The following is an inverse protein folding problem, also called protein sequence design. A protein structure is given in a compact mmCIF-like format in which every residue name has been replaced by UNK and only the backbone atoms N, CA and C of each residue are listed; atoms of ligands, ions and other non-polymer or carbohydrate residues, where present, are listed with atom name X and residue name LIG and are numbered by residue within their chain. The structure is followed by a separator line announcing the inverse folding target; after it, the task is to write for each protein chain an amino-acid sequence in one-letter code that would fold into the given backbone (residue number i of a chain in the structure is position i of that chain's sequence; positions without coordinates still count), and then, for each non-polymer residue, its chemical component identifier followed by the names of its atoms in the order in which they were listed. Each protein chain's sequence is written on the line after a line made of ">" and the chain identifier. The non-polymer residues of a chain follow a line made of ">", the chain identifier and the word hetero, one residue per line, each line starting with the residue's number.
data_IF_845635139465
#
_entry.id   IF_845635139465
#
_cell.length_a   1.000
_cell.length_b   1.000
_cell.length_c   1.000
_cell.angle_alpha   90.00
_cell.angle_beta   90.00
_cell.angle_gamma   90.00
#
_symmetry.space_group_name_H-M   'P 1'
#
loop_
_entity.id
_entity.type
_entity.pdbx_description
1 polymer ?
#
# COMPACT_ATOMS: atom_id res chain seq x y z
N UNK A 1 -15.08 -8.31 9.16
CA UNK A 1 -14.38 -7.78 10.35
C UNK A 1 -14.34 -5.70 10.32
N UNK A 2 -15.03 -5.81 11.34
CA UNK A 2 -15.07 -4.36 11.46
C UNK A 2 -13.97 -3.34 11.79
N UNK A 3 -12.91 -2.77 10.69
CA UNK A 3 -11.80 -1.97 10.82
C UNK A 3 -12.21 -0.72 11.62
N UNK A 4 -11.30 -0.50 12.61
CA UNK A 4 -11.42 0.57 13.85
C UNK A 4 -10.58 1.70 13.24
N UNK A 5 -10.80 2.68 12.48
CA UNK A 5 -10.66 3.82 12.03
C UNK A 5 -10.04 4.94 13.36
N UNK A 6 -8.79 5.12 13.30
CA UNK A 6 -8.37 6.03 14.58
C UNK A 6 -7.19 7.29 13.88
N UNK A 7 -8.52 8.81 13.61
CA UNK A 7 -7.84 9.83 13.32
C UNK A 7 -7.11 10.69 13.97
N UNK A 8 -5.64 10.67 14.12
CA UNK A 8 -4.77 10.99 14.60
C UNK A 8 -4.72 12.56 14.16
N UNK A 9 -3.67 13.47 14.40
CA UNK A 9 -3.18 15.03 14.27
C UNK A 9 -1.76 14.46 14.42
N UNK A 10 -1.40 15.44 14.07
CA UNK A 10 0.46 15.33 14.35
C UNK A 10 1.11 16.87 15.46
N UNK A 11 1.57 15.78 16.11
CA UNK A 11 2.00 16.64 17.60
C UNK A 11 0.84 16.88 18.59
N UNK A 12 -0.43 15.98 18.63
CA UNK A 12 -1.26 16.11 19.31
C UNK A 12 -1.04 14.78 20.23
N UNK A 13 -1.10 14.71 21.23
CA UNK A 13 -0.87 13.46 22.60
C UNK A 13 -2.40 13.14 22.58
N UNK A 14 -2.44 11.60 22.02
CA UNK A 14 -3.45 11.00 23.12
C UNK A 14 -3.19 9.76 23.85
N UNK A 15 -4.27 9.44 25.08
CA UNK A 15 -4.31 8.36 26.12
C UNK A 15 -4.14 6.97 25.41
N UNK A 16 -3.46 6.20 25.74
CA UNK A 16 -3.34 4.50 25.18
C UNK A 16 -4.29 3.58 26.68
N UNK A 17 -5.38 2.91 26.52
CA UNK A 17 -5.42 1.97 27.17
C UNK A 17 -5.30 0.83 26.63
N UNK A 18 -4.89 -0.31 27.76
CA UNK A 18 -4.54 -1.71 26.98
C UNK A 18 -5.89 -2.28 27.41
N UNK A 19 -6.56 -2.85 25.81
CA UNK A 19 -7.73 -3.38 25.74
C UNK A 19 -7.64 -5.02 25.35
N UNK A 20 -8.50 -5.93 26.03
CA UNK A 20 -7.80 -7.18 26.48
C UNK A 20 -8.96 -7.77 24.88
N UNK A 21 -10.18 -7.32 24.23
CA UNK A 21 -10.71 -7.45 23.38
C UNK A 21 -10.68 -6.92 21.93
N UNK A 22 -10.51 -5.84 22.03
CA UNK A 22 -10.88 -5.31 20.71
C UNK A 22 -9.85 -3.84 20.43
N UNK A 23 -9.57 -3.79 19.51
CA UNK A 23 -8.72 -2.25 19.34
C UNK A 23 -10.16 -1.50 19.06
N UNK A 24 -10.21 -0.02 19.79
CA UNK A 24 -10.81 1.32 18.87
C UNK A 24 -10.57 2.54 19.38
N UNK A 25 -10.81 3.83 18.76
CA UNK A 25 -10.52 4.87 19.41
C UNK A 25 -11.68 5.22 19.58
N UNK A 26 -12.04 6.41 20.72
CA UNK A 26 -12.62 6.64 21.58
C UNK A 26 -12.54 8.50 21.03
N UNK A 27 -13.03 9.16 20.58
CA UNK A 27 -13.09 10.38 20.08
C UNK A 27 -13.36 11.19 21.59
N UNK A 28 -14.21 11.22 21.78
CA UNK A 28 -14.47 12.27 23.18
C UNK A 28 -14.00 12.30 24.02
N UNK A 29 -12.76 10.89 24.41
CA UNK A 29 -11.63 11.01 25.62
C UNK A 29 -10.52 11.09 24.87
N UNK A 30 -10.04 11.39 23.64
CA UNK A 30 -9.17 10.54 22.71
C UNK A 30 -8.38 9.61 23.29
N UNK A 31 -8.84 8.87 23.37
CA UNK A 31 -8.21 7.72 24.15
C UNK A 31 -8.52 6.41 23.06
N UNK A 32 -6.78 5.97 22.62
CA UNK A 32 -7.01 4.45 22.02
C UNK A 32 -7.05 3.18 23.13
N UNK A 33 -8.08 2.43 22.73
CA UNK A 33 -7.89 1.28 23.34
C UNK A 33 -7.31 0.02 22.22
N UNK A 34 -6.07 -0.15 22.92
CA UNK A 34 -5.04 -0.90 21.88
C UNK A 34 -5.00 -2.24 22.50
N UNK A 35 -4.70 -3.58 21.91
CA UNK A 35 -4.45 -4.88 22.61
C UNK A 35 -3.16 -4.36 22.35
N UNK A 36 -1.97 -5.79 23.22
CA UNK A 36 -0.92 -5.80 23.32
C UNK A 36 -0.11 -6.43 21.87
N UNK A 37 -0.85 -7.04 21.55
CA UNK A 37 -0.31 -7.47 19.85
C UNK A 37 -0.53 -6.50 19.01
N UNK A 38 -1.37 -5.22 19.06
CA UNK A 38 -1.32 -4.12 18.50
C UNK A 38 -0.03 -3.53 18.98
N UNK A 39 -0.12 -3.00 20.03
CA UNK A 39 0.78 -2.41 20.32
C UNK A 39 2.41 -2.62 19.85
N UNK A 40 2.32 -3.76 19.89
CA UNK A 40 3.84 -4.51 19.78
C UNK A 40 4.12 -4.50 18.29
N UNK A 41 2.89 -4.60 17.28
CA UNK A 41 3.27 -4.10 15.97
C UNK A 41 3.68 -2.81 15.78
N UNK A 42 2.67 -1.62 16.36
CA UNK A 42 2.82 -0.55 16.04
C UNK A 42 4.44 -0.08 16.34
N UNK A 43 5.10 -0.81 17.65
CA UNK A 43 6.44 -0.48 18.25
C UNK A 43 6.93 -1.20 16.75
N UNK A 44 7.10 -2.06 16.63
CA UNK A 44 7.93 -2.45 15.28
C UNK A 44 7.89 -1.71 14.43
N UNK A 45 6.83 -1.41 13.72
CA UNK A 45 6.83 -0.42 12.64
C UNK A 45 7.51 0.70 12.58
N UNK A 46 7.15 1.43 14.01
CA UNK A 46 7.58 2.61 14.34
C UNK A 46 9.57 2.40 15.01
N UNK A 47 9.77 1.55 15.07
CA UNK A 47 11.33 0.92 14.72
C UNK A 47 12.13 1.60 13.85
N UNK A 48 11.46 1.20 12.31
CA UNK A 48 12.24 1.10 11.35
C UNK A 48 11.78 3.12 11.17
N UNK A 49 10.85 4.02 11.17
CA UNK A 49 10.37 5.33 11.07
C UNK A 49 10.01 5.80 12.40
N UNK A 50 10.83 6.52 12.96
CA UNK A 50 10.43 7.04 14.18
C UNK A 50 8.95 7.73 14.17
N UNK A 51 7.59 7.62 13.86
CA UNK A 51 6.72 8.26 13.38
C UNK A 51 5.92 9.06 14.28
N UNK A 52 6.14 7.54 15.60
CA UNK A 52 5.21 7.88 16.86
C UNK A 52 6.51 8.23 18.65
N UNK A 53 6.05 8.89 19.21
CA UNK A 53 6.28 9.24 20.34
C UNK A 53 5.21 7.93 21.27
N UNK A 54 5.55 6.61 21.52
CA UNK A 54 4.94 5.93 22.42
C UNK A 54 5.72 5.49 24.05
N UNK A 55 4.97 6.66 24.50
CA UNK A 55 4.72 6.08 26.06
C UNK A 55 4.13 5.00 27.00
N UNK A 56 4.07 5.21 27.97
CA UNK A 56 3.74 4.10 28.54
C UNK A 56 1.86 4.13 28.74
N UNK A 57 1.18 5.25 28.60
CA UNK A 57 -0.28 5.28 28.85
C UNK A 57 -0.63 6.48 27.26
N UNK A 58 0.61 6.89 26.62
CA UNK A 58 0.25 8.04 25.65
C UNK A 58 0.75 7.70 24.85
N UNK A 59 0.28 8.16 23.23
CA UNK A 59 0.77 7.97 21.83
C UNK A 59 0.78 9.44 21.52
N UNK A 60 2.03 9.64 20.75
CA UNK A 60 1.83 11.08 19.92
C UNK A 60 2.40 11.05 18.40
N UNK A 61 2.01 11.35 17.71
CA UNK A 61 2.70 10.96 16.04
C UNK A 61 3.60 12.54 16.39
N UNK A 62 4.38 12.48 15.23
CA UNK A 62 5.69 13.44 15.18
C UNK A 62 5.04 14.37 13.79
N UNK A 63 6.36 13.84 13.03
CA UNK A 63 5.56 14.94 11.77
C UNK A 63 6.17 13.87 10.64
N UNK A 64 4.91 13.47 10.61
CA UNK A 64 4.76 12.40 9.37
C UNK A 64 2.89 12.32 9.53
N UNK A 65 2.94 12.50 7.97
CA UNK A 65 1.53 12.09 7.67
C UNK A 65 1.08 10.75 7.09
N UNK A 66 0.15 10.53 6.88
CA UNK A 66 -0.28 8.82 6.33
C UNK A 66 -0.99 8.08 7.02
N UNK A 67 -1.35 7.12 7.04
CA UNK A 67 -1.91 5.87 7.59
C UNK A 67 -1.01 4.54 7.84
N UNK A 68 -1.35 3.71 8.97
CA UNK A 68 -0.16 3.22 9.57
C UNK A 68 -1.82 2.05 9.87
N UNK A 69 -1.78 0.60 9.49
CA UNK A 69 -2.34 -0.48 9.48
C UNK A 69 -1.95 -1.15 11.05
N UNK A 70 -2.58 -1.50 12.03
CA UNK A 70 -1.59 -2.39 12.73
C UNK A 70 -2.90 -3.00 13.47
N UNK A 71 -2.85 -4.71 13.70
CA UNK A 71 -3.55 -5.60 13.97
C UNK A 71 -5.08 -5.18 13.58
N UNK A 72 -6.17 -4.81 14.43
CA UNK A 72 -7.45 -4.68 13.74
C UNK A 72 -7.99 -3.19 13.99
N UNK A 73 -6.60 -2.13 13.95
CA UNK A 73 -6.94 -0.81 13.83
C UNK A 73 -5.93 0.06 12.91
N UNK A 74 -7.00 1.34 12.21
CA UNK A 74 -6.40 1.87 11.05
C UNK A 74 -6.12 3.36 11.58
N UNK A 75 -4.60 3.51 11.96
CA UNK A 75 -4.57 4.86 12.25
C UNK A 75 -3.56 5.78 10.88
N UNK A 76 -4.51 7.12 11.20
CA UNK A 76 -4.60 7.78 10.40
C UNK A 76 -4.00 9.19 10.71
N UNK A 77 -2.83 9.24 10.16
CA UNK A 77 -2.73 10.75 10.85
C UNK A 77 -2.35 11.93 9.72
N UNK A 78 -3.31 13.19 10.07
CA UNK A 78 -3.37 14.31 9.45
C UNK A 78 -2.93 15.57 9.89
N UNK A 79 -2.43 16.43 9.29
CA UNK A 79 -1.63 17.64 9.56
C UNK A 79 -2.46 18.75 10.00
N UNK A 80 -2.14 18.80 11.23
CA UNK A 80 -2.41 20.09 12.36
C UNK A 80 -2.42 21.50 11.59
N UNK A 81 -3.50 21.32 10.58
CA UNK A 81 -3.31 23.06 9.80
C UNK A 81 -3.83 23.85 10.26
N UNK A 82 -4.96 24.25 11.23
CA UNK A 82 -5.70 24.64 12.28
C UNK A 82 -5.09 24.76 13.54
N UNK A 83 -5.04 26.45 14.14
CA UNK A 83 -4.28 26.81 15.51
C UNK A 83 -4.98 26.27 16.23
N UNK A 84 -6.53 26.61 16.07
CA UNK A 84 -7.69 26.03 16.97
C UNK A 84 -8.16 24.49 16.92
N UNK A 85 -9.05 23.90 18.28
CA UNK A 85 -8.96 22.69 18.31
C UNK A 85 -10.22 22.19 17.67
N UNK A 86 -10.77 23.31 17.05
CA UNK A 86 -11.35 23.30 15.29
C UNK A 86 -11.06 22.62 14.38
N UNK A 87 -9.87 21.50 14.45
CA UNK A 87 -9.35 21.16 13.00
C UNK A 87 -9.75 19.53 13.33
N UNK A 88 -10.58 19.12 14.44
CA UNK A 88 -11.28 17.70 14.53
C UNK A 88 -12.58 17.93 13.75
N UNK A 89 -13.39 19.32 13.36
CA UNK A 89 -14.51 19.77 12.80
C UNK A 89 -14.13 19.52 11.84
N UNK A 90 -12.93 19.71 11.46
CA UNK A 90 -12.68 19.90 9.90
C UNK A 90 -11.87 18.98 8.99
N UNK A 91 -12.02 17.87 9.52
CA UNK A 91 -11.24 16.63 8.68
C UNK A 91 -11.09 16.36 7.33
N UNK A 92 -12.32 16.62 7.11
CA UNK A 92 -12.63 16.78 5.45
C UNK A 92 -12.21 17.64 4.81
N UNK A 93 -11.87 18.66 5.56
CA UNK A 93 -10.93 20.09 4.29
C UNK A 93 -9.70 19.89 4.99
N UNK A 94 -9.09 19.28 6.12
CA UNK A 94 -7.99 18.72 6.15
C UNK A 94 -7.29 18.35 5.37
N UNK A 95 -7.82 16.83 4.75
CA UNK A 95 -7.68 15.61 4.13
C UNK A 95 -7.64 16.41 2.51
N UNK A 96 -8.63 17.14 2.25
CA UNK A 96 -8.57 17.95 0.81
C UNK A 96 -7.88 18.49 0.52
N UNK A 97 -7.20 19.61 1.20
CA UNK A 97 -5.77 20.45 1.34
C UNK A 97 -4.85 19.50 1.59
N UNK A 98 -4.65 18.01 2.16
CA UNK A 98 -3.76 17.81 2.13
C UNK A 98 -3.18 17.06 0.37
N UNK A 99 -4.31 16.36 0.03
CA UNK A 99 -4.56 15.77 -1.10
C UNK A 99 -4.11 16.48 -2.44
N UNK A 100 -4.34 18.06 -2.08
CA UNK A 100 -4.24 19.09 -2.87
C UNK A 100 -2.57 19.69 -3.00
N UNK A 101 -2.33 19.46 -1.63
CA UNK A 101 -0.71 19.79 -1.31
C UNK A 101 0.19 18.20 -1.94
N UNK A 102 -0.28 17.01 -1.85
CA UNK A 102 0.71 16.18 -2.45
C UNK A 102 0.66 16.06 -4.37
N UNK A 103 -0.79 16.64 -4.67
CA UNK A 103 -0.88 16.69 -5.93
C UNK A 103 0.21 17.78 -6.89
N UNK A 104 0.78 19.04 -5.56
CA UNK A 104 1.73 19.85 -5.87
C UNK A 104 3.13 19.28 -5.76
N UNK A 105 3.31 18.06 -4.64
CA UNK A 105 4.55 17.19 -4.76
C UNK A 105 5.29 16.63 -6.11
N UNK A 106 4.84 17.45 -6.68
CA UNK A 106 5.26 16.00 -8.16
C UNK A 106 5.53 14.73 -8.24
N UNK A 107 5.28 14.16 -6.89
CA UNK A 107 5.62 12.83 -7.08
C UNK A 107 4.19 11.98 -7.39
N UNK A 108 3.26 12.78 -6.97
CA UNK A 108 1.79 12.20 -7.17
C UNK A 108 1.11 13.05 -7.97
N UNK A 109 0.76 12.19 -9.37
CA UNK A 109 0.04 12.92 -10.57
C UNK A 109 -1.51 12.97 -10.19
N UNK A 110 -2.18 13.73 -9.26
CA UNK A 110 -3.53 13.78 -8.80
C UNK A 110 -3.87 14.59 -9.69
N UNK A 111 -4.39 14.49 -10.50
CA UNK A 111 -4.70 15.65 -11.30
C UNK A 111 -6.18 15.63 -11.25
N UNK A 112 -6.99 14.61 -11.05
CA UNK A 112 -8.32 14.31 -11.20
C UNK A 112 -9.17 13.88 -9.59
N UNK A 113 -8.42 14.76 -8.81
CA UNK A 113 -9.31 15.26 -7.11
C UNK A 113 -10.43 15.55 -7.70
N UNK A 114 -11.49 15.51 -7.98
CA UNK A 114 -12.72 16.50 -8.11
C UNK A 114 -13.28 16.16 -6.62
N UNK A 115 -13.11 17.72 -6.34
CA UNK A 115 -13.09 17.44 -4.81
C UNK A 115 -14.93 17.19 -4.77
N UNK A 116 -15.92 17.15 -5.82
CA UNK A 116 -17.27 16.48 -5.32
C UNK A 116 -17.27 15.11 -4.36
N UNK A 117 -16.41 13.89 -5.14
CA UNK A 117 -16.71 12.95 -4.21
C UNK A 117 -16.47 12.63 -3.06
N UNK A 118 -15.00 13.77 -2.63
CA UNK A 118 -14.91 13.64 -1.23
C UNK A 118 -15.76 14.13 -0.01
N UNK A 119 -16.87 14.86 -0.60
CA UNK A 119 -17.60 15.14 0.64
C UNK A 119 -18.71 14.12 1.05
N UNK A 120 -18.61 13.54 0.61
CA UNK A 120 -19.89 12.48 0.66
C UNK A 120 -20.09 11.26 1.70
N UNK A 121 -18.63 10.98 2.27
CA UNK A 121 -18.42 9.96 2.82
C UNK A 121 -17.68 10.34 4.07
N UNK A 122 -17.45 9.38 5.39
CA UNK A 122 -16.12 9.37 5.76
C UNK A 122 -14.94 9.42 5.30
N UNK A 123 -13.96 9.85 5.06
CA UNK A 123 -12.92 9.87 4.06
C UNK A 123 -11.56 9.13 4.71
N UNK A 124 -11.96 7.95 4.43
CA UNK A 124 -10.72 7.09 4.30
C UNK A 124 -9.40 6.86 3.46
N UNK A 125 -8.81 7.90 4.23
CA UNK A 125 -7.01 8.15 3.28
C UNK A 125 -6.60 6.95 2.77
N UNK A 126 -7.04 5.94 3.07
CA UNK A 126 -6.17 4.59 2.38
C UNK A 126 -7.21 4.28 1.52
N UNK A 127 -8.40 4.44 1.55
CA UNK A 127 -9.35 3.95 0.52
C UNK A 127 -9.29 5.05 -0.74
N UNK A 128 -8.72 6.08 -0.46
CA UNK A 128 -8.44 6.99 -1.72
C UNK A 128 -7.12 6.84 -2.35
N UNK A 129 -5.98 6.41 -1.36
CA UNK A 129 -4.98 5.53 -2.38
C UNK A 129 -4.87 4.35 -3.30
N UNK A 130 -6.08 3.27 -2.60
CA UNK A 130 -6.38 2.29 -3.22
C UNK A 130 -7.31 2.91 -4.63
N UNK A 131 -7.98 3.49 -4.54
CA UNK A 131 -8.82 3.62 -5.40
C UNK A 131 -7.34 4.02 -7.16
N UNK A 132 -6.72 5.40 -5.92
CA UNK A 132 -6.00 5.88 -7.25
C UNK A 132 -5.30 4.98 -8.04
N UNK A 133 -4.48 3.40 -6.92
CA UNK A 133 -3.87 3.03 -7.61
C UNK A 133 -4.82 1.91 -8.44
N UNK A 134 -5.76 1.32 -8.03
CA UNK A 134 -6.71 0.90 -8.97
C UNK A 134 -6.88 1.67 -10.03
N UNK A 135 -7.72 2.18 -9.95
CA UNK A 135 -7.89 3.58 -11.70
C UNK A 135 -6.71 3.63 -12.48
N UNK A 136 -5.67 4.18 -12.14
CA UNK A 136 -4.17 4.14 -12.87
C UNK A 136 -3.66 2.46 -13.52
N UNK A 137 -3.65 1.75 -12.53
CA UNK A 137 -3.52 0.51 -12.91
C UNK A 137 -4.08 0.04 -14.12
N UNK A 138 -5.70 0.34 -14.26
CA UNK A 138 -6.70 -0.25 -14.78
C UNK A 138 -6.67 0.67 -15.90
N UNK A 139 -6.14 1.85 -16.24
CA UNK A 139 -6.09 2.45 -17.46
C UNK A 139 -4.50 1.85 -18.00
N UNK A 140 -3.48 1.65 -17.20
CA UNK A 140 -1.86 1.35 -18.03
C UNK A 140 -2.25 -0.36 -18.07
N UNK A 141 -3.09 -1.17 -17.77
CA UNK A 141 -3.67 -2.69 -18.08
C UNK A 141 -4.17 -2.29 -19.33
N UNK A 142 -5.06 -1.44 -19.46
CA UNK A 142 -5.90 -1.47 -21.43
C UNK A 142 -4.81 -1.18 -21.86
N UNK A 143 -4.08 0.29 -21.97
CA UNK A 143 -3.13 0.98 -22.83
C UNK A 143 -2.99 -0.38 -23.02
N UNK A 144 -1.48 -0.51 -22.00
CA UNK A 144 -0.17 -1.80 -22.20
C UNK A 144 0.22 -2.59 -21.40
N UNK A 145 0.21 -3.78 -22.01
CA UNK A 145 0.77 -4.99 -20.98
C UNK A 145 1.93 -4.68 -21.07
N UNK A 146 3.21 -4.42 -20.36
CA UNK A 146 4.74 -4.68 -20.65
C UNK A 146 5.15 -6.35 -20.69
N UNK A 147 5.45 -7.05 -21.84
CA UNK A 147 5.76 -8.26 -22.26
C UNK A 147 7.88 -7.82 -22.02
N UNK A 148 8.21 -9.03 -22.02
CA UNK A 148 9.70 -8.98 -21.69
C UNK A 148 9.79 -10.83 -22.15
N UNK A 149 11.03 -10.54 -23.11
CA UNK A 149 11.75 -11.71 -23.27
C UNK A 149 12.09 -12.61 -22.41
N UNK A 150 11.76 -13.82 -21.96
CA UNK A 150 12.33 -14.29 -21.42
C UNK A 150 13.32 -15.32 -21.60
N UNK A 151 14.17 -16.58 -21.06
CA UNK A 151 14.69 -17.40 -22.27
C UNK A 151 14.79 -18.40 -21.64
N UNK A 152 13.99 -19.36 -21.98
CA UNK A 152 13.79 -20.51 -21.88
C UNK A 152 14.66 -21.55 -22.54
N UNK A 153 14.60 -23.01 -21.96
CA UNK A 153 15.40 -24.30 -22.35
C UNK A 153 14.87 -24.87 -22.15
N UNK A 154 14.41 -25.96 -23.44
CA UNK A 154 13.70 -26.90 -23.80
C UNK A 154 13.53 -27.75 -24.57
N UNK A 155 13.15 -29.13 -24.20
CA UNK A 155 13.51 -30.41 -25.17
C UNK A 155 12.06 -30.52 -26.18
N UNK A 156 12.94 -29.93 -27.48
CA UNK A 156 11.38 -29.66 -28.32
C UNK A 156 11.48 -30.93 -29.53
N UNK A 157 10.10 -30.86 -30.17
CA UNK A 157 10.19 -31.69 -31.45
C UNK A 157 10.61 -31.02 -33.05
N UNK A 158 10.80 -29.71 -33.05
CA UNK A 158 11.18 -28.27 -34.02
C UNK A 158 12.67 -27.68 -33.09
N UNK A 159 12.60 -27.11 -34.33
CA UNK A 159 14.02 -26.69 -33.90
C UNK A 159 13.58 -24.81 -33.28
N UNK A 160 13.46 -24.17 -32.73
CA UNK A 160 13.44 -22.98 -31.90
C UNK A 160 14.67 -22.28 -31.65
N UNK A 161 15.30 -20.72 -32.57
CA UNK A 161 16.24 -19.65 -32.10
C UNK A 161 17.38 -20.88 -32.35
N UNK A 162 18.06 -21.57 -31.43
CA UNK A 162 19.64 -22.07 -30.96
C UNK A 162 19.44 -23.33 -29.99
N UNK A 163 19.82 -24.61 -30.87
CA UNK A 163 20.37 -25.91 -30.59
C UNK A 163 21.03 -25.65 -29.73
N UNK A 164 21.05 -26.57 -28.12
CA UNK A 164 22.17 -26.61 -26.84
C UNK A 164 22.96 -27.89 -27.00
N UNK A 165 23.35 -27.92 -28.41
CA UNK A 165 24.55 -29.19 -28.59
C UNK A 165 25.05 -29.88 -27.92
N UNK A 166 25.57 -29.74 -26.83
CA UNK A 166 26.15 -30.07 -25.43
C UNK A 166 24.95 -31.01 -25.06
N UNK A 167 23.46 -30.78 -24.86
CA UNK A 167 22.47 -31.70 -24.60
C UNK A 167 21.86 -32.97 -25.48
N UNK A 168 22.22 -32.32 -26.46
CA UNK A 168 22.35 -33.29 -27.69
C UNK A 168 22.90 -33.93 -27.96
N UNK A 169 22.85 -35.27 -27.27
CA UNK A 169 24.35 -36.36 -27.68
C UNK A 169 23.33 -37.63 -28.01
N UNK A 170 22.32 -38.10 -26.98
CA UNK A 170 21.58 -39.42 -27.12
C UNK A 170 21.15 -39.43 -28.67
N UNK A 171 21.47 -40.83 -29.32
CA UNK A 171 21.25 -40.81 -31.03
C UNK A 171 19.78 -42.28 -30.73
N UNK A 172 19.42 -42.48 -29.76
CA UNK A 172 17.99 -42.84 -29.67
C UNK A 172 16.76 -41.75 -29.41
N UNK A 173 17.56 -39.99 -29.28
CA UNK A 173 16.22 -39.24 -29.17
C UNK A 173 16.53 -37.97 -29.78
N UNK A 174 16.41 -38.46 -30.99
CA UNK A 174 17.18 -37.04 -31.85
C UNK A 174 16.16 -37.06 -32.39
N UNK A 175 14.69 -37.20 -32.36
CA UNK A 175 13.71 -36.76 -32.67
C UNK A 175 13.48 -35.62 -31.61
N UNK A 176 13.76 -35.60 -30.66
CA UNK A 176 13.73 -34.08 -29.22
C UNK A 176 15.12 -33.37 -29.33
N UNK A 177 15.11 -32.20 -29.67
CA UNK A 177 15.97 -31.21 -29.64
C UNK A 177 15.73 -30.68 -29.10
N UNK A 178 17.08 -30.39 -27.85
CA UNK A 178 16.84 -29.41 -27.08
C UNK A 178 17.78 -27.84 -27.31
N UNK A 179 16.80 -27.24 -27.04
CA UNK A 179 16.54 -25.77 -27.44
C UNK A 179 16.42 -24.53 -26.41
N UNK A 180 17.10 -23.55 -26.50
CA UNK A 180 17.34 -22.13 -25.79
C UNK A 180 17.21 -21.26 -26.57
N UNK A 181 16.00 -20.55 -26.37
CA UNK A 181 15.19 -19.97 -27.01
C UNK A 181 14.73 -18.54 -25.87
N UNK A 182 14.24 -17.53 -26.76
CA UNK A 182 13.52 -16.07 -26.23
C UNK A 182 12.37 -15.99 -26.29
N UNK A 183 11.29 -16.19 -25.23
CA UNK A 183 9.91 -16.33 -25.18
C UNK A 183 9.39 -14.81 -24.64
N UNK A 184 8.72 -14.17 -25.82
CA UNK A 184 7.83 -12.96 -25.58
C UNK A 184 6.79 -13.30 -24.75
N UNK A 185 7.17 -13.08 -23.23
CA UNK A 185 6.09 -13.44 -22.18
C UNK A 185 5.44 -12.23 -21.31
N UNK A 186 4.24 -12.49 -21.40
CA UNK A 186 3.72 -11.12 -20.14
C UNK A 186 4.17 -11.98 -18.45
N UNK A 187 4.17 -13.04 -18.60
CA UNK A 187 4.35 -13.45 -16.94
C UNK A 187 5.98 -12.67 -16.42
N UNK A 188 6.12 -11.53 -16.50
CA UNK A 188 7.15 -10.61 -16.41
C UNK A 188 7.13 -10.36 -14.45
N UNK A 189 8.34 -10.25 -14.12
CA UNK A 189 8.60 -10.28 -12.33
C UNK A 189 7.22 -8.92 -12.12
N UNK A 190 7.45 -7.62 -12.75
CA UNK A 190 6.36 -6.57 -13.03
C UNK A 190 4.89 -6.87 -12.70
N UNK A 191 4.67 -7.68 -13.78
CA UNK A 191 3.03 -7.80 -13.65
C UNK A 191 2.70 -8.81 -12.50
N UNK A 192 3.50 -9.58 -12.51
CA UNK A 192 3.31 -10.92 -10.98
C UNK A 192 3.14 -9.83 -10.09
N UNK A 193 3.82 -8.89 -9.29
CA UNK A 193 3.83 -8.26 -8.27
C UNK A 193 2.58 -7.35 -8.81
N UNK A 194 2.24 -6.41 -9.97
CA UNK A 194 0.95 -5.85 -9.70
C UNK A 194 0.04 -6.68 -9.70
N UNK A 195 -0.01 -7.93 -10.44
CA UNK A 195 -1.24 -9.07 -9.73
C UNK A 195 -1.36 -9.32 -8.79
N UNK A 196 -0.32 -9.45 -7.97
CA UNK A 196 -0.27 -9.87 -6.31
C UNK A 196 -0.86 -8.89 -5.34
N UNK A 197 -0.35 -7.35 -5.94
CA UNK A 197 -1.47 -6.44 -4.75
C UNK A 197 -2.26 -6.36 -4.97
N UNK A 198 -3.22 -7.23 -6.13
CA UNK A 198 -4.57 -6.97 -6.04
C UNK A 198 -5.53 -7.67 -5.91
N UNK A 199 -4.70 -8.97 -5.31
CA UNK A 199 -5.38 -9.87 -4.40
C UNK A 199 -5.95 -9.95 -3.73
N UNK A 200 -5.34 -9.11 -2.26
CA UNK A 200 -5.86 -8.84 -1.25
C UNK A 200 -7.09 -8.23 -0.46
#
# INVERSE_FOLDING_TARGET
>A
MTISIATLFEYVTYNVVLSTEKDYYSENSRTLHLTEETLNELEKINKTNKFLDIGRKTLKPRNCIGVVKAGSITIEILPKLFKDDRYEQHRAVIARNLLKMLSYSEKLSLKEIDSADLDTEELDFFEIFIYFFAKNLNELIKSTQRREYIKNSEELRFIRERIDTRRYTNPARLHIIPCNYHELSIDTTLNRTLKYTCYY
#
